data_IF_995599197442
#
_entry.id   IF_995599197442
#
_cell.length_a   1.000
_cell.length_b   1.000
_cell.length_c   1.000
_cell.angle_alpha   90.00
_cell.angle_beta   90.00
_cell.angle_gamma   90.00
#
_symmetry.space_group_name_H-M   'P 1'
#
loop_
_entity.id
_entity.type
_entity.pdbx_description
1 polymer ?
#
# COMPACT_ATOMS: atom_id res chain seq x y z
N UNK A 1 51.91 20.54 -2.86
CA UNK A 1 50.72 20.94 -2.97
C UNK A 1 49.56 19.70 -2.71
N UNK A 2 49.46 18.81 -2.04
CA UNK A 2 49.45 18.06 -1.92
C UNK A 2 47.32 18.06 -1.82
N UNK A 3 47.01 17.46 -2.74
CA UNK A 3 45.56 17.09 -2.79
C UNK A 3 45.22 15.76 -1.64
N UNK A 4 44.28 16.36 -0.85
CA UNK A 4 43.92 15.56 -0.14
C UNK A 4 42.11 15.35 -1.14
N UNK A 5 42.14 14.13 -1.81
CA UNK A 5 41.13 13.30 -2.13
C UNK A 5 40.07 12.87 -0.95
N UNK A 6 39.41 13.67 -0.81
CA UNK A 6 38.03 13.24 0.34
C UNK A 6 37.49 11.98 -0.53
N UNK A 7 37.23 10.95 0.09
CA UNK A 7 36.19 9.88 -0.45
C UNK A 7 34.99 10.12 0.31
N UNK A 8 33.99 10.53 -0.37
CA UNK A 8 32.87 10.37 -0.16
C UNK A 8 32.63 9.08 0.45
N UNK A 9 32.52 8.57 1.55
CA UNK A 9 32.07 7.50 2.46
C UNK A 9 30.47 7.05 2.16
N UNK A 10 29.78 7.02 1.26
CA UNK A 10 28.54 6.25 1.25
C UNK A 10 28.38 5.32 1.89
N UNK A 11 28.03 5.66 3.23
CA UNK A 11 27.00 5.12 4.53
C UNK A 11 25.76 5.41 3.85
N UNK A 12 25.35 4.35 2.94
CA UNK A 12 23.80 3.72 2.83
C UNK A 12 23.18 3.86 3.77
N UNK A 13 22.87 4.37 5.06
CA UNK A 13 22.28 4.44 6.03
C UNK A 13 20.65 4.75 5.70
N UNK A 14 20.27 3.69 6.34
CA UNK A 14 18.83 3.50 6.40
C UNK A 14 17.81 5.12 6.65
N UNK A 15 17.35 5.56 5.75
CA UNK A 15 16.79 6.92 5.81
C UNK A 15 15.27 6.95 6.02
N UNK A 16 14.87 7.81 6.34
CA UNK A 16 13.50 8.18 6.98
C UNK A 16 12.67 8.01 5.46
N UNK A 17 11.53 7.19 5.16
CA UNK A 17 10.61 7.12 4.51
C UNK A 17 9.51 8.29 4.01
N UNK A 18 9.51 8.83 3.65
CA UNK A 18 8.69 10.42 3.20
C UNK A 18 7.70 9.99 2.33
N UNK A 19 6.58 10.75 2.62
CA UNK A 19 5.06 10.61 2.22
C UNK A 19 5.51 11.57 0.86
N UNK A 20 4.35 11.23 -0.22
CA UNK A 20 4.34 12.49 -1.18
C UNK A 20 4.30 14.06 -1.20
N UNK A 21 3.93 14.03 0.03
CA UNK A 21 4.24 15.79 0.41
C UNK A 21 5.87 16.02 0.85
N UNK A 22 6.66 14.71 1.13
CA UNK A 22 8.22 14.92 1.59
C UNK A 22 7.83 15.17 3.04
N UNK A 23 6.87 14.29 3.74
CA UNK A 23 6.91 14.43 5.50
C UNK A 23 7.13 12.85 5.94
N UNK A 24 8.00 12.42 6.91
CA UNK A 24 8.13 11.33 7.49
C UNK A 24 7.14 10.70 7.55
N UNK A 25 6.94 9.05 6.86
CA UNK A 25 6.08 8.48 7.06
C UNK A 25 6.33 7.84 8.63
N UNK A 26 4.48 7.87 9.15
CA UNK A 26 4.83 7.71 10.53
C UNK A 26 4.15 6.17 10.72
N UNK A 27 4.73 5.13 11.86
CA UNK A 27 4.17 4.29 12.07
C UNK A 27 2.39 4.18 12.62
N UNK A 28 2.13 3.14 12.04
CA UNK A 28 0.49 2.86 12.05
C UNK A 28 -0.66 4.14 11.45
N UNK A 29 0.40 4.94 11.64
CA UNK A 29 -0.75 5.54 10.61
C UNK A 29 -1.15 5.39 9.22
N UNK A 30 -2.35 6.11 8.67
CA UNK A 30 -3.19 5.49 7.58
C UNK A 30 -2.50 6.30 6.46
N UNK A 31 -2.03 5.64 4.82
CA UNK A 31 -1.14 6.15 4.04
C UNK A 31 -2.14 5.18 3.05
N UNK A 32 -2.17 6.19 1.68
CA UNK A 32 -2.64 5.40 0.42
C UNK A 32 -1.45 4.93 -0.40
N UNK A 33 -0.83 3.33 -0.99
CA UNK A 33 -0.08 3.26 -1.53
C UNK A 33 -0.33 3.37 -3.45
N UNK A 34 -0.03 4.33 -3.81
CA UNK A 34 -0.29 4.71 -5.21
C UNK A 34 1.02 4.10 -6.27
N UNK A 35 0.89 3.96 -7.56
CA UNK A 35 2.05 3.86 -8.23
C UNK A 35 2.39 5.02 -8.56
N UNK A 36 3.54 5.26 -8.79
CA UNK A 36 4.09 6.61 -9.05
C UNK A 36 4.04 7.22 -10.71
N UNK A 37 3.90 6.04 -11.00
CA UNK A 37 3.78 6.58 -13.10
C UNK A 37 2.52 5.84 -13.37
N UNK A 38 1.68 6.35 -12.78
CA UNK A 38 0.44 5.48 -13.61
C UNK A 38 -0.93 6.37 -13.97
N UNK A 39 -1.88 5.73 -14.89
CA UNK A 39 -3.00 6.46 -14.94
C UNK A 39 -4.15 5.69 -14.58
N UNK A 40 -3.91 5.36 -13.93
CA UNK A 40 -4.78 3.96 -12.36
C UNK A 40 -4.78 4.87 -11.41
N UNK A 41 -5.43 4.08 -10.74
CA UNK A 41 -5.54 4.65 -9.14
C UNK A 41 -4.62 3.35 -8.09
N UNK A 42 -4.65 4.01 -7.03
CA UNK A 42 -4.07 3.18 -5.30
C UNK A 42 -4.17 1.52 -5.84
N UNK A 43 -3.72 1.17 -4.58
CA UNK A 43 -3.69 -0.39 -4.33
C UNK A 43 -5.05 -0.86 -3.87
N UNK A 44 -5.46 -1.86 -4.28
CA UNK A 44 -7.03 -2.58 -3.67
C UNK A 44 -7.12 -4.21 -3.50
N UNK A 45 -7.53 -4.42 -2.21
CA UNK A 45 -8.26 -6.03 -2.15
C UNK A 45 -8.69 -6.38 -3.56
N UNK A 46 -8.37 -7.33 -4.62
CA UNK A 46 -9.39 -7.98 -5.17
C UNK A 46 -9.12 -9.58 -5.18
N UNK A 47 -9.83 -10.21 -5.26
CA UNK A 47 -9.90 -11.84 -5.80
C UNK A 47 -9.28 -12.08 -6.73
N UNK A 48 -8.17 -12.87 -6.46
CA UNK A 48 -7.05 -13.05 -7.57
C UNK A 48 -7.62 -14.77 -8.47
N UNK A 49 -8.60 -15.79 -7.41
CA UNK A 49 -9.10 -16.79 -7.88
C UNK A 49 -10.42 -16.57 -8.19
N UNK A 50 -11.09 -17.51 -8.85
CA UNK A 50 -12.75 -17.86 -8.94
C UNK A 50 -13.14 -18.17 -7.47
N UNK A 51 -12.47 -19.66 -7.31
CA UNK A 51 -13.00 -20.15 -6.43
C UNK A 51 -12.12 -21.34 -5.83
N UNK A 52 -11.41 -21.06 -4.90
CA UNK A 52 -11.96 -20.54 -3.29
C UNK A 52 -11.42 -19.15 -3.84
N UNK A 53 -12.33 -17.58 -3.61
CA UNK A 53 -11.76 -16.47 -3.53
C UNK A 53 -10.63 -16.02 -2.91
N UNK A 54 -10.61 -16.46 -1.32
CA UNK A 54 -10.07 -16.60 -0.39
C UNK A 54 -8.46 -17.12 -0.60
N UNK A 55 -7.46 -16.84 0.06
CA UNK A 55 -6.87 -15.68 0.35
C UNK A 55 -7.44 -14.73 -0.81
N UNK A 56 -7.80 -12.94 -0.86
CA UNK A 56 -7.34 -12.49 -1.61
C UNK A 56 -6.13 -11.90 -2.17
N UNK A 57 -5.98 -11.22 -3.20
CA UNK A 57 -4.56 -10.80 -4.04
C UNK A 57 -4.64 -8.98 -3.55
N UNK A 58 -3.91 -8.55 -4.21
CA UNK A 58 -3.93 -7.03 -3.98
C UNK A 58 -3.64 -6.54 -5.63
N UNK A 59 -4.23 -5.50 -6.58
CA UNK A 59 -4.35 -5.09 -7.69
C UNK A 59 -4.00 -3.79 -7.69
N UNK A 60 -3.87 -2.87 -8.49
CA UNK A 60 -3.98 -1.30 -8.72
C UNK A 60 -5.52 -1.23 -9.91
N UNK A 61 -6.22 -0.49 -9.14
CA UNK A 61 -7.62 -0.23 -9.78
C UNK A 61 -7.34 0.51 -11.28
N UNK A 62 -7.61 0.53 -12.07
CA UNK A 62 -8.05 1.08 -13.14
C UNK A 62 -8.41 2.51 -13.05
N UNK A 63 -9.19 3.00 -12.03
CA UNK A 63 -10.30 3.75 -11.89
C UNK A 63 -9.01 5.09 -11.23
N UNK A 64 -8.37 6.32 -12.27
CA UNK A 64 -7.74 7.34 -11.89
C UNK A 64 -7.76 8.46 -10.41
N UNK A 65 -9.55 7.99 -9.84
CA UNK A 65 -9.90 8.69 -8.86
C UNK A 65 -9.82 8.20 -7.87
N UNK A 66 -9.96 6.72 -7.93
CA UNK A 66 -9.50 6.00 -6.71
C UNK A 66 -8.36 5.60 -6.19
N UNK A 67 -8.26 6.17 -4.85
CA UNK A 67 -6.60 6.54 -4.21
C UNK A 67 -6.50 5.15 -3.41
N UNK A 68 -7.04 4.02 -3.76
CA UNK A 68 -6.96 2.69 -3.26
C UNK A 68 -7.41 2.45 -1.96
N UNK A 69 -6.77 1.53 -0.98
CA UNK A 69 -7.61 1.70 0.47
C UNK A 69 -6.04 1.34 1.10
N UNK A 70 -6.59 2.12 2.11
CA UNK A 70 -5.40 2.56 2.98
C UNK A 70 -4.93 1.52 3.73
N UNK A 71 -3.69 1.75 3.74
CA UNK A 71 -2.82 0.92 5.01
C UNK A 71 -2.04 1.31 5.66
N UNK A 72 -1.33 0.59 6.83
CA UNK A 72 -0.49 1.20 7.87
C UNK A 72 0.88 0.18 7.89
N UNK A 73 1.78 1.03 8.55
CA UNK A 73 2.92 -0.07 8.48
C UNK A 73 3.67 -0.26 9.86
N UNK A 74 4.21 -1.06 10.46
CA UNK A 74 4.28 -1.95 11.75
C UNK A 74 5.79 -2.27 11.62
N UNK A 75 6.91 -2.06 12.42
CA UNK A 75 8.50 -3.22 12.50
C UNK A 75 7.25 -4.34 12.71
N UNK A 76 8.34 -5.16 12.44
CA UNK A 76 8.25 -6.73 13.00
C UNK A 76 9.86 -7.49 12.52
N UNK A 77 10.64 -7.59 13.38
CA UNK A 77 10.48 -7.19 14.97
C UNK A 77 10.07 -5.95 15.30
N UNK A 78 9.34 -5.98 16.45
CA UNK A 78 9.21 -4.10 17.19
C UNK A 78 10.53 -3.54 17.07
N UNK A 79 10.24 -2.57 16.37
CA UNK A 79 11.40 -1.28 17.27
C UNK A 79 11.16 -0.81 17.89
N UNK A 80 11.41 -0.39 19.65
CA UNK A 80 11.29 0.56 20.19
C UNK A 80 12.17 2.32 20.09
N UNK A 81 11.45 3.14 20.26
CA UNK A 81 12.48 4.31 20.21
C UNK A 81 11.61 5.52 18.88
N UNK A 82 11.14 5.38 18.15
CA UNK A 82 11.00 5.66 16.64
C UNK A 82 9.76 5.68 16.27
N UNK A 83 9.06 6.83 16.07
CA UNK A 83 7.50 6.57 15.11
C UNK A 83 7.82 6.80 13.63
N UNK A 84 8.44 6.84 13.22
CA UNK A 84 8.76 7.11 11.57
C UNK A 84 9.42 5.86 11.39
N UNK A 85 8.75 5.05 10.32
CA UNK A 85 9.09 4.13 9.15
C UNK A 85 10.82 4.50 8.59
N UNK A 86 11.44 3.87 8.33
CA UNK A 86 12.86 3.93 7.94
C UNK A 86 13.17 3.03 6.78
N UNK A 87 13.83 3.07 5.69
CA UNK A 87 13.86 2.12 4.44
C UNK A 87 15.01 1.17 4.95
N UNK A 88 14.67 -0.18 4.50
CA UNK A 88 15.92 -0.77 4.26
C UNK A 88 15.36 -1.98 5.71
N UNK A 89 14.40 -1.63 6.48
CA UNK A 89 13.77 -2.19 7.63
C UNK A 89 12.37 -3.32 7.41
N UNK A 90 12.47 -4.45 8.18
CA UNK A 90 11.63 -5.02 8.02
C UNK A 90 10.48 -4.82 8.64
N UNK A 91 8.92 -4.59 8.30
CA UNK A 91 7.86 -3.74 8.18
C UNK A 91 6.87 -5.15 8.20
N UNK A 92 5.86 -4.81 8.56
CA UNK A 92 4.55 -5.43 8.02
C UNK A 92 3.92 -4.64 7.01
N UNK A 93 2.96 -5.25 6.33
CA UNK A 93 1.60 -4.05 5.83
C UNK A 93 0.28 -4.57 6.04
N UNK A 94 -0.36 -3.49 6.38
CA UNK A 94 -1.71 -4.10 6.71
C UNK A 94 -2.91 -3.05 6.62
N UNK A 95 -3.56 -3.52 5.04
CA UNK A 95 -4.92 -2.90 4.96
C UNK A 95 -5.78 -2.61 6.48
N UNK A 96 -5.98 -1.13 6.11
CA UNK A 96 -6.75 -0.73 7.66
C UNK A 96 -8.06 -0.36 6.79
N UNK A 97 -9.48 -0.83 6.82
CA UNK A 97 -10.65 -1.08 6.86
C UNK A 97 -11.64 -1.43 7.81
N UNK A 98 -12.47 -0.30 8.35
CA UNK A 98 -13.84 -0.92 9.34
C UNK A 98 -14.49 -2.09 8.69
N UNK A 99 -14.86 -1.75 7.23
CA UNK A 99 -15.60 -3.04 6.64
C UNK A 99 -14.54 -3.58 5.68
N UNK A 100 -14.95 -5.35 6.20
CA UNK A 100 -14.22 -6.23 5.55
C UNK A 100 -15.37 -7.29 5.52
N UNK A 101 -16.18 -7.50 4.73
CA UNK A 101 -16.79 -8.58 4.80
C UNK A 101 -17.09 -9.82 4.26
N UNK A 102 -15.35 -10.64 4.22
CA UNK A 102 -15.03 -11.77 3.13
C UNK A 102 -13.76 -11.89 3.66
N UNK A 103 -13.31 -13.09 3.80
CA UNK A 103 -11.70 -13.99 4.59
C UNK A 103 -11.72 -13.07 5.28
N UNK A 104 -12.57 -13.22 6.69
CA UNK A 104 -12.85 -12.56 7.96
C UNK A 104 -11.66 -13.86 8.96
N UNK A 105 -11.56 -15.00 8.38
CA UNK A 105 -10.94 -16.03 9.02
C UNK A 105 -9.36 -15.58 9.17
N UNK A 106 -8.92 -14.99 8.06
CA UNK A 106 -7.56 -14.21 7.59
C UNK A 106 -7.59 -12.90 8.12
N UNK A 107 -6.02 -12.47 8.71
CA UNK A 107 -5.70 -11.48 8.70
C UNK A 107 -5.54 -10.55 7.53
N UNK A 108 -5.56 -9.03 7.71
CA UNK A 108 -5.32 -7.86 6.79
C UNK A 108 -4.08 -8.00 6.17
N UNK A 109 -2.85 -8.75 6.70
CA UNK A 109 -1.50 -8.27 6.55
C UNK A 109 -1.29 -8.88 4.92
N UNK A 110 -0.60 -8.16 4.49
CA UNK A 110 0.04 -8.24 2.89
C UNK A 110 1.22 -9.75 3.49
N UNK A 111 1.28 -10.63 2.44
CA UNK A 111 2.26 -11.57 2.23
C UNK A 111 2.08 -12.04 1.13
N UNK A 112 4.00 -12.96 0.94
CA UNK A 112 4.14 -13.49 -0.31
C UNK A 112 2.94 -14.89 -0.28
N UNK A 113 2.55 -15.13 -1.35
CA UNK A 113 1.89 -16.54 -1.20
C UNK A 113 2.70 -17.62 -1.64
N UNK A 114 3.17 -18.38 -0.27
CA UNK A 114 3.75 -19.74 0.17
C UNK A 114 3.15 -20.98 -0.25
N UNK A 115 1.49 -21.26 -0.84
CA UNK A 115 0.95 -22.34 -0.77
C UNK A 115 1.67 -23.05 -1.99
N UNK A 116 1.52 -24.58 -1.58
CA UNK A 116 2.07 -25.35 -2.78
C UNK A 116 1.17 -25.05 -4.15
N UNK A 117 0.18 -24.52 -4.22
CA UNK A 117 0.06 -24.00 -5.36
C UNK A 117 0.53 -23.05 -6.18
N UNK A 118 1.35 -21.91 -5.42
CA UNK A 118 1.92 -20.57 -5.90
C UNK A 118 2.70 -20.73 -6.89
N UNK A 119 2.36 -19.56 -8.09
CA UNK A 119 3.42 -19.32 -8.90
C UNK A 119 4.80 -19.52 -8.76
N UNK A 120 5.55 -19.49 -9.98
CA UNK A 120 7.37 -19.20 -9.60
C UNK A 120 7.06 -17.67 -9.33
N UNK A 121 6.58 -16.70 -10.17
CA UNK A 121 6.45 -15.43 -9.34
C UNK A 121 5.23 -15.11 -8.75
N UNK A 122 5.21 -15.52 -7.28
CA UNK A 122 4.33 -16.04 -6.36
C UNK A 122 3.46 -14.66 -6.21
N UNK A 123 2.20 -14.34 -5.72
CA UNK A 123 1.25 -13.61 -5.74
C UNK A 123 1.35 -12.75 -4.17
N UNK A 124 1.67 -11.17 -4.20
CA UNK A 124 1.20 -10.98 -3.14
C UNK A 124 -0.27 -10.74 -2.75
N UNK A 125 -0.89 -11.24 -1.73
CA UNK A 125 -1.96 -12.20 -1.11
C UNK A 125 -2.27 -11.61 0.26
N UNK A 126 -3.17 -11.18 1.33
CA UNK A 126 -4.00 -10.88 2.07
C UNK A 126 -4.23 -11.95 2.88
N UNK A 127 -3.77 -11.97 4.07
CA UNK A 127 -3.62 -13.02 5.64
C UNK A 127 -2.84 -13.73 5.79
N UNK A 128 -1.59 -12.28 6.07
CA UNK A 128 0.22 -12.87 6.22
C UNK A 128 -0.48 -13.24 7.74
N UNK A 129 0.35 -13.75 8.43
CA UNK A 129 1.12 -13.84 10.34
C UNK A 129 2.09 -12.63 10.28
N UNK A 130 1.91 -11.98 11.29
CA UNK A 130 2.45 -11.07 11.83
C UNK A 130 3.81 -11.40 12.02
N UNK A 131 4.78 -12.22 12.38
CA UNK A 131 5.83 -13.17 12.78
C UNK A 131 6.45 -13.43 11.39
N UNK A 132 5.68 -13.98 10.68
CA UNK A 132 5.79 -15.31 9.30
C UNK A 132 6.39 -14.65 8.08
N UNK A 133 7.72 -14.89 7.86
CA UNK A 133 8.99 -14.25 7.01
C UNK A 133 8.28 -14.16 5.73
N UNK A 134 7.29 -14.87 5.12
CA UNK A 134 6.60 -14.00 4.21
C UNK A 134 5.23 -12.81 4.10
N UNK A 135 5.37 -12.25 5.29
CA UNK A 135 4.56 -11.24 5.43
C UNK A 135 5.72 -10.19 5.84
N UNK A 136 6.86 -10.43 5.58
CA UNK A 136 8.12 -9.31 6.01
C UNK A 136 8.19 -8.59 4.88
N UNK A 137 8.25 -7.40 4.58
CA UNK A 137 8.19 -6.16 3.78
C UNK A 137 9.92 -5.36 4.09
N UNK A 138 10.38 -5.08 2.90
CA UNK A 138 11.12 -3.57 3.25
C UNK A 138 10.87 -2.54 2.03
N UNK A 139 10.98 -1.08 2.89
CA UNK A 139 10.61 0.01 1.25
C UNK A 139 12.05 -0.13 1.52
N UNK A 140 12.46 0.33 0.43
CA UNK A 140 13.54 0.57 -0.29
C UNK A 140 13.80 2.21 -1.67
N UNK A 141 14.50 3.00 -1.26
CA UNK A 141 14.60 3.93 -1.93
C UNK A 141 14.62 3.58 -3.67
N UNK A 142 14.17 4.67 -4.98
CA UNK A 142 13.74 4.46 -6.02
C UNK A 142 14.27 5.32 -6.82
N UNK A 143 14.50 5.74 -8.00
CA UNK A 143 14.81 6.84 -8.68
C UNK A 143 13.27 7.92 -8.83
N UNK A 144 13.02 8.55 -8.44
CA UNK A 144 12.37 9.75 -8.31
C UNK A 144 12.66 10.70 -6.94
N UNK A 145 11.71 11.50 -6.90
CA UNK A 145 11.17 12.06 -5.55
C UNK A 145 10.34 11.04 -5.24
N UNK A 146 10.76 10.89 -3.91
CA UNK A 146 10.20 10.38 -2.80
C UNK A 146 9.09 9.15 -3.14
N UNK A 147 9.89 8.33 -4.02
CA UNK A 147 9.89 7.52 -5.02
C UNK A 147 10.47 5.76 -4.48
N UNK A 148 9.85 4.84 -3.83
CA UNK A 148 9.86 3.80 -3.38
C UNK A 148 9.76 2.29 -4.16
N UNK A 149 10.48 1.54 -3.63
CA UNK A 149 9.69 -0.32 -4.26
C UNK A 149 9.59 -0.90 -2.82
N UNK A 150 9.00 -1.53 -3.12
CA UNK A 150 8.88 -2.98 -1.64
C UNK A 150 9.45 -4.30 -1.81
N UNK A 151 10.16 -4.55 -1.20
CA UNK A 151 10.83 -5.61 -1.36
C UNK A 151 10.82 -7.06 -0.26
N UNK A 152 10.72 -8.25 -0.27
CA UNK A 152 10.24 -9.22 0.29
C UNK A 152 11.55 -10.23 0.34
N UNK A 153 11.80 -11.53 0.89
CA UNK A 153 12.67 -12.31 0.62
C UNK A 153 12.34 -13.11 -0.64
N UNK A 154 11.13 -12.94 -1.50
CA UNK A 154 11.08 -13.99 -2.73
C UNK A 154 11.38 -12.87 -3.39
N UNK A 155 11.41 -11.62 -3.59
CA UNK A 155 11.54 -10.78 -4.75
C UNK A 155 11.43 -9.59 -4.43
N UNK A 156 11.24 -8.65 -5.64
CA UNK A 156 11.13 -7.25 -5.45
C UNK A 156 9.54 -7.05 -5.63
N UNK A 157 8.61 -6.54 -5.27
CA UNK A 157 7.03 -6.26 -5.40
C UNK A 157 6.86 -5.47 -7.00
N UNK A 158 6.37 -6.35 -7.80
CA UNK A 158 6.01 -5.81 -9.39
C UNK A 158 4.67 -6.64 -9.62
N UNK A 159 4.39 -6.24 -10.79
CA UNK A 159 2.98 -6.49 -11.06
C UNK A 159 2.77 -7.38 -12.66
N UNK A 160 1.88 -8.15 -12.88
CA UNK A 160 1.65 -8.76 -14.12
C UNK A 160 0.39 -8.54 -14.54
N UNK A 161 -0.42 -8.39 -15.71
CA UNK A 161 -2.16 -8.04 -15.96
C UNK A 161 -2.85 -9.03 -15.09
N UNK A 162 -3.78 -8.75 -14.40
CA UNK A 162 -4.36 -9.59 -13.22
C UNK A 162 -6.24 -10.01 -14.13
N UNK A 163 -6.59 -10.23 -13.14
CA UNK A 163 -7.97 -11.12 -13.63
C UNK A 163 -8.95 -10.30 -14.34
N UNK A 164 -8.54 -8.67 -13.32
CA UNK A 164 -9.98 -7.42 -13.63
C UNK A 164 -9.69 -6.94 -14.77
N UNK A 165 -9.91 -7.42 -15.82
CA UNK A 165 -9.62 -6.33 -17.21
C UNK A 165 -8.57 -6.08 -17.38
N UNK A 166 -6.91 -6.93 -17.13
CA UNK A 166 -6.38 -6.70 -17.43
C UNK A 166 -5.10 -5.76 -16.03
N UNK A 167 -5.72 -5.46 -15.30
CA UNK A 167 -5.74 -4.30 -14.06
C UNK A 167 -4.24 -4.60 -13.35
N UNK A 168 -3.30 -4.53 -12.65
CA UNK A 168 -2.04 -4.73 -12.59
C UNK A 168 -2.25 -5.61 -10.97
N UNK A 169 -1.66 -6.64 -11.17
CA UNK A 169 -1.89 -7.61 -10.17
C UNK A 169 -0.26 -7.69 -9.55
N UNK A 170 -0.23 -7.25 -8.19
CA UNK A 170 0.93 -7.49 -7.46
C UNK A 170 1.23 -9.12 -7.28
N UNK A 171 2.82 -9.44 -7.31
CA UNK A 171 3.22 -10.53 -7.46
C UNK A 171 4.83 -10.19 -6.42
N UNK A 172 5.66 -11.03 -6.11
CA UNK A 172 6.96 -11.14 -5.75
C UNK A 172 8.48 -11.48 -7.25
N UNK A 173 8.85 -10.63 -7.53
CA UNK A 173 9.30 -11.25 -8.45
C UNK A 173 11.27 -10.71 -8.79
N UNK A 174 12.19 -11.22 -9.05
CA UNK A 174 13.30 -10.85 -9.65
C UNK A 174 13.64 -9.99 -10.88
N UNK A 175 12.39 -10.22 -11.67
CA UNK A 175 12.56 -9.54 -12.94
C UNK A 175 12.46 -7.67 -12.29
N UNK A 176 13.69 -7.19 -12.88
CA UNK A 176 13.74 -6.05 -12.69
C UNK A 176 12.80 -5.11 -13.09
N UNK A 177 12.10 -5.33 -14.29
CA UNK A 177 11.04 -4.47 -15.50
C UNK A 177 10.02 -4.79 -15.16
N UNK A 178 9.46 -5.65 -13.73
CA UNK A 178 8.70 -5.89 -13.75
C UNK A 178 8.12 -4.84 -12.22
N UNK A 179 9.40 -4.36 -11.95
CA UNK A 179 9.22 -3.89 -10.99
C UNK A 179 8.23 -2.50 -10.49
N UNK A 180 7.22 -2.73 -9.23
CA UNK A 180 6.29 -1.58 -8.83
C UNK A 180 6.88 -0.48 -8.14
N UNK A 181 7.05 0.59 -8.71
CA UNK A 181 7.28 1.90 -8.08
C UNK A 181 6.05 2.63 -7.47
N UNK A 182 6.86 2.66 -6.23
CA UNK A 182 5.12 3.44 -5.30
C UNK A 182 5.68 4.89 -4.60
N UNK A 183 4.58 5.69 -4.62
CA UNK A 183 4.24 6.69 -3.58
C UNK A 183 3.57 6.35 -2.29
N UNK A 184 3.85 7.02 -0.97
CA UNK A 184 2.75 6.57 -0.01
C UNK A 184 1.87 8.07 -0.29
N UNK A 185 0.65 8.11 0.08
CA UNK A 185 -0.01 9.22 0.21
C UNK A 185 -0.68 9.17 1.11
N UNK A 186 -0.34 10.28 2.28
CA UNK A 186 -1.14 10.12 4.01
C UNK A 186 -2.45 10.35 3.48
N UNK A 187 -3.47 9.58 4.27
CA UNK A 187 -4.83 9.57 4.60
C UNK A 187 -5.17 10.74 5.82
N UNK A 188 -5.53 12.08 5.11
CA UNK A 188 -6.43 12.93 5.60
C UNK A 188 -7.14 12.52 6.63
N UNK A 189 -7.44 12.77 8.45
CA UNK A 189 -8.34 11.98 9.05
C UNK A 189 -9.70 13.11 8.94
N UNK A 190 -9.46 14.01 8.02
CA UNK A 190 -10.53 15.08 8.11
C UNK A 190 -11.45 14.91 7.39
N UNK A 191 -11.74 13.84 5.68
CA UNK A 191 -11.98 13.65 4.88
C UNK A 191 -13.31 12.99 5.31
N UNK A 192 -12.31 12.21 6.46
CA UNK A 192 -13.57 10.66 6.62
C UNK A 192 -15.10 11.49 8.10
N UNK A 193 -14.60 12.84 8.10
CA UNK A 193 -15.71 13.27 8.72
C UNK A 193 -17.26 14.32 7.93
N UNK A 194 -16.87 14.68 6.85
CA UNK A 194 -17.57 15.21 5.36
C UNK A 194 -18.42 14.23 5.04
N UNK A 195 -18.25 13.01 5.10
CA UNK A 195 -19.15 12.49 4.39
C UNK A 195 -20.41 11.90 5.34
N UNK A 196 -20.31 12.03 6.31
CA UNK A 196 -21.53 11.93 7.51
C UNK A 196 -22.44 13.66 7.71
N UNK A 197 -22.12 14.56 7.42
CA UNK A 197 -22.57 15.94 7.71
C UNK A 197 -23.95 16.53 6.69
N UNK A 198 -23.57 15.46 5.07
CA UNK A 198 -24.48 16.27 4.14
C UNK A 198 -25.95 15.59 3.96
N UNK A 199 -26.84 15.03 5.35
CA UNK A 199 -28.02 13.97 5.11
C UNK A 199 -28.99 15.02 5.74
N UNK A 200 -28.36 16.35 6.17
CA UNK A 200 -29.97 17.26 6.78
C UNK A 200 -30.52 17.62 6.02
N UNK A 201 -31.34 16.80 5.39
CA UNK A 201 -32.60 18.07 4.48
C UNK A 201 -32.96 18.99 5.31
N UNK A 202 -32.79 20.48 4.82
CA UNK A 202 -33.37 21.65 5.14
C UNK A 202 -34.66 21.47 4.78
N UNK A 203 -35.88 21.24 5.99
CA UNK A 203 -37.02 21.30 6.18
C UNK A 203 -37.40 22.51 5.25
N UNK A 204 -37.47 22.03 3.86
CA UNK A 204 -38.05 24.00 2.95
C UNK A 204 -39.65 23.52 3.23
N UNK A 205 -40.38 24.80 4.21
CA UNK A 205 -41.53 24.56 4.70
C UNK A 205 -42.29 25.04 3.05
N UNK A 206 -43.28 23.67 2.93
CA UNK A 206 -44.29 24.08 1.95
C UNK A 206 -44.77 24.80 2.33
N UNK A 207 -44.88 26.49 1.75
CA UNK A 207 -45.78 27.58 1.19
C UNK A 207 -47.13 26.95 0.23
N UNK A 208 -47.73 26.97 0.49
CA UNK A 208 -49.35 26.69 -0.04
C UNK A 208 -49.27 28.06 -1.04
N UNK A 209 -49.91 27.80 -2.53
CA UNK A 209 -50.20 28.97 -3.36
C UNK A 209 -51.64 28.36 -3.49
N UNK A 210 -52.58 29.70 -3.21
CA UNK A 210 -53.66 29.46 -3.32
C UNK A 210 -54.12 29.86 -5.39
N UNK A 211 -54.78 28.81 -5.43
CA UNK A 211 -55.43 28.91 -6.90
C UNK A 211 -56.81 29.95 -6.70
N UNK A 212 -56.72 30.66 -7.91
CA UNK A 212 -57.85 31.47 -8.53
C UNK A 212 -59.00 31.30 -9.11
#
# INVERSE_FOLDING_TARGET
VTLLLAAAVCTHGREQVKDSNGNPVKRGAKYFIQPAKSNGGGLVPAAINILPFCPLGITQTLLPYQPGLPVSFGYEPVIIGTDYIYTSTTINIEFRSEIWPVCNELSKLWAVDVSSSAAKEPAIIIGGERTAPNSLFKIEEATGAHTYKLTTSSGTVGTIPGPWLGAPQLIATNDDAKTLFVKFVKVDDDATKATTSTSRVEKLGLRMFPFY
#
